data_IF_557699921492
#
_entry.id   IF_557699921492
#
_cell.length_a   1.000
_cell.length_b   1.000
_cell.length_c   1.000
_cell.angle_alpha   90.00
_cell.angle_beta   90.00
_cell.angle_gamma   90.00
#
_symmetry.space_group_name_H-M   'P 1'
#
loop_
_entity.id
_entity.type
_entity.pdbx_description
1 polymer ?
#
# COMPACT_ATOMS: atom_id res chain seq x y z
N UNK A 1 -35.04 31.57 43.47
CA UNK A 1 -34.23 30.75 43.43
C UNK A 1 -33.77 29.29 43.18
N UNK A 2 -34.83 28.33 42.92
CA UNK A 2 -34.29 26.82 42.70
C UNK A 2 -34.01 26.69 41.01
N UNK A 3 -34.75 27.18 40.46
CA UNK A 3 -34.52 27.35 38.86
C UNK A 3 -33.01 27.75 38.85
N UNK A 4 -32.49 28.22 38.81
CA UNK A 4 -30.67 28.75 38.83
C UNK A 4 -29.58 27.52 39.05
N UNK A 5 -29.98 27.11 40.01
CA UNK A 5 -29.17 25.37 40.12
C UNK A 5 -29.09 24.49 39.38
N UNK A 6 -30.47 24.19 38.79
CA UNK A 6 -30.31 23.52 37.53
C UNK A 6 -30.03 23.81 36.47
N UNK A 7 -29.80 24.88 36.18
CA UNK A 7 -29.78 25.10 34.84
C UNK A 7 -27.70 25.43 35.10
N UNK A 8 -27.08 25.30 36.05
CA UNK A 8 -25.86 25.25 36.38
C UNK A 8 -25.19 23.74 36.09
N UNK A 9 -25.88 22.89 37.08
CA UNK A 9 -25.72 21.54 37.01
C UNK A 9 -25.73 20.86 35.41
N UNK A 10 -26.40 21.25 34.63
CA UNK A 10 -26.84 21.27 33.18
C UNK A 10 -25.56 21.65 32.31
N UNK A 11 -24.96 22.64 32.08
CA UNK A 11 -23.76 22.96 31.65
C UNK A 11 -22.06 22.43 32.29
N UNK A 12 -22.39 22.36 32.89
CA UNK A 12 -20.80 21.80 33.63
C UNK A 12 -21.01 20.41 33.18
N UNK A 13 -22.14 19.16 33.01
CA UNK A 13 -22.33 18.08 32.96
C UNK A 13 -22.04 18.37 31.37
N UNK A 14 -22.71 19.11 30.70
CA UNK A 14 -22.43 19.43 28.96
C UNK A 14 -21.03 19.51 28.90
N UNK A 15 -19.93 20.18 29.98
CA UNK A 15 -19.00 20.54 29.46
C UNK A 15 -17.93 19.28 29.97
N UNK A 16 -18.07 18.69 31.01
CA UNK A 16 -17.20 17.95 31.32
C UNK A 16 -17.26 16.65 30.29
N UNK A 17 -18.47 16.31 29.63
CA UNK A 17 -19.11 15.25 28.84
C UNK A 17 -18.10 15.72 27.42
N UNK A 18 -18.20 17.17 27.35
CA UNK A 18 -17.54 17.44 25.75
C UNK A 18 -15.80 17.47 26.10
N UNK A 19 -15.29 17.40 26.83
CA UNK A 19 -13.86 18.13 27.23
C UNK A 19 -13.14 16.71 27.97
N UNK A 20 -13.89 16.15 28.89
CA UNK A 20 -13.20 15.12 29.83
C UNK A 20 -13.85 13.46 29.79
N UNK A 21 -14.87 13.45 28.66
CA UNK A 21 -15.15 11.90 28.54
C UNK A 21 -15.24 11.50 27.37
N UNK A 22 -14.18 11.12 26.84
CA UNK A 22 -14.08 9.88 26.18
C UNK A 22 -14.81 8.75 27.06
N UNK A 23 -15.52 7.86 26.56
CA UNK A 23 -15.89 6.89 27.82
C UNK A 23 -14.85 6.21 27.78
N UNK A 24 -14.57 5.22 28.77
CA UNK A 24 -13.26 4.70 29.54
C UNK A 24 -13.46 3.50 28.98
N UNK A 25 -12.37 3.19 28.11
CA UNK A 25 -12.20 2.38 27.45
C UNK A 25 -11.72 1.03 27.98
N UNK A 26 -12.50 -0.65 27.92
CA UNK A 26 -12.07 -1.45 28.95
C UNK A 26 -10.96 -2.38 28.46
N UNK A 27 -9.86 -2.08 29.00
CA UNK A 27 -8.70 -3.03 28.56
C UNK A 27 -9.45 -4.75 28.13
N UNK A 28 -9.73 -5.29 28.25
CA UNK A 28 -11.05 -5.81 27.89
C UNK A 28 -11.16 -5.87 26.23
N UNK A 29 -11.82 -4.45 25.63
CA UNK A 29 -11.34 -4.29 24.17
C UNK A 29 -10.45 -4.04 23.63
N UNK A 30 -9.30 -3.58 24.31
CA UNK A 30 -8.03 -3.27 23.87
C UNK A 30 -7.46 -4.96 23.22
N UNK A 31 -7.40 -5.43 22.04
CA UNK A 31 -6.45 -6.29 21.89
C UNK A 31 -5.06 -6.03 21.28
N UNK A 32 -4.52 -6.11 22.23
CA UNK A 32 -2.90 -6.21 22.30
C UNK A 32 -2.23 -6.62 21.01
N UNK A 33 -2.67 -8.26 21.47
CA UNK A 33 -2.08 -9.03 20.49
C UNK A 33 -2.34 -8.68 18.85
N UNK A 34 -3.00 -8.01 18.35
CA UNK A 34 -3.78 -7.47 16.84
C UNK A 34 -2.54 -6.24 16.76
N UNK A 35 -2.39 -5.98 17.47
CA UNK A 35 -1.90 -4.49 17.61
C UNK A 35 -0.04 -4.78 17.41
N UNK A 36 0.46 -5.90 18.34
CA UNK A 36 1.64 -6.52 18.03
C UNK A 36 1.74 -6.84 16.95
N UNK A 37 0.60 -7.56 16.28
CA UNK A 37 0.99 -8.24 15.15
C UNK A 37 0.73 -7.43 13.79
N UNK A 38 0.17 -6.18 13.96
CA UNK A 38 0.28 -5.09 13.38
C UNK A 38 1.29 -4.53 12.92
N UNK A 39 2.11 -4.22 14.03
CA UNK A 39 3.31 -3.17 14.40
C UNK A 39 4.32 -4.34 13.29
N UNK A 40 3.96 -5.77 14.13
CA UNK A 40 5.14 -6.35 13.47
C UNK A 40 5.33 -6.51 12.09
N UNK A 41 3.55 -6.86 11.34
CA UNK A 41 3.88 -6.93 9.54
C UNK A 41 4.48 -5.15 9.25
N UNK A 42 4.24 -4.40 10.09
CA UNK A 42 4.58 -2.59 9.43
C UNK A 42 6.38 -2.59 9.58
N UNK A 43 6.57 -3.52 10.65
CA UNK A 43 8.07 -3.27 10.69
C UNK A 43 8.71 -4.10 9.36
N UNK A 44 8.53 -4.98 9.10
CA UNK A 44 8.67 -6.18 7.66
C UNK A 44 8.07 -5.32 6.57
N UNK A 45 7.38 -4.41 6.52
CA UNK A 45 6.69 -3.58 5.34
C UNK A 45 8.11 -2.73 5.12
N UNK A 46 8.68 -1.64 5.84
CA UNK A 46 9.96 -1.16 6.11
C UNK A 46 11.34 -1.81 6.23
N UNK A 47 11.12 -3.30 5.78
CA UNK A 47 12.19 -3.73 5.72
C UNK A 47 13.32 -4.12 7.13
N UNK A 48 12.41 -4.00 8.08
CA UNK A 48 12.45 -4.50 9.39
C UNK A 48 12.52 -6.00 9.94
N UNK A 49 13.24 -7.04 8.86
CA UNK A 49 12.64 -8.20 9.19
C UNK A 49 12.97 -9.22 10.64
N UNK A 50 14.18 -8.55 11.51
CA UNK A 50 14.33 -9.35 12.45
C UNK A 50 13.83 -7.99 13.78
N UNK A 51 13.05 -7.31 13.26
CA UNK A 51 12.24 -6.21 14.21
C UNK A 51 11.17 -7.24 15.01
N UNK A 52 11.51 -6.81 16.78
CA UNK A 52 10.44 -7.94 17.60
C UNK A 52 9.35 -6.43 18.32
N UNK A 53 8.27 -6.88 18.70
CA UNK A 53 7.19 -5.96 19.42
C UNK A 53 6.91 -6.73 20.43
N UNK A 54 7.32 -6.20 21.82
CA UNK A 54 6.21 -6.92 23.13
C UNK A 54 4.97 -5.73 23.47
N UNK A 55 4.44 -6.32 24.22
CA UNK A 55 3.25 -5.53 25.12
C UNK A 55 3.36 -6.17 26.78
N UNK A 56 3.27 -5.14 27.65
CA UNK A 56 3.03 -5.43 28.97
C UNK A 56 1.33 -4.77 29.55
N UNK A 57 1.25 -5.61 30.39
CA UNK A 57 0.00 -4.23 31.00
C UNK A 57 0.29 -3.99 32.48
N UNK A 58 0.32 -2.59 32.18
CA UNK A 58 0.86 -2.12 33.58
C UNK A 58 -0.53 -1.95 34.55
N UNK A 59 -0.55 -2.01 35.67
CA UNK A 59 -1.98 -1.46 36.65
C UNK A 59 -1.05 -0.09 37.36
N UNK A 60 -2.20 1.05 37.60
CA UNK A 60 -1.89 1.95 38.05
C UNK A 60 -2.32 1.88 39.04
N UNK A 61 -0.69 2.35 40.08
CA UNK A 61 0.09 2.16 41.40
C UNK A 61 -1.39 2.78 42.74
N UNK A 62 -1.83 4.11 41.75
CA UNK A 62 -3.08 4.85 42.94
C UNK A 62 -4.34 4.15 42.69
N UNK A 63 -4.56 3.72 41.75
CA UNK A 63 -6.17 3.54 41.17
C UNK A 63 -6.18 1.93 40.38
N UNK A 64 -6.40 0.74 40.98
CA UNK A 64 -6.13 -0.63 40.59
C UNK A 64 -7.30 -0.78 39.46
N UNK A 65 -8.53 -0.17 39.51
CA UNK A 65 -9.42 -0.35 38.22
C UNK A 65 -8.71 0.54 36.92
N UNK A 66 -7.50 1.37 36.83
CA UNK A 66 -6.98 1.50 35.69
C UNK A 66 -5.79 1.03 35.40
N UNK A 67 -6.15 0.64 34.13
CA UNK A 67 -4.69 -0.14 33.43
C UNK A 67 -3.68 0.48 32.45
N UNK A 68 -2.66 0.48 31.91
CA UNK A 68 -2.14 1.15 30.67
C UNK A 68 -1.31 -0.24 30.15
N UNK A 69 -1.67 -0.34 28.79
CA UNK A 69 -0.53 -1.10 27.79
C UNK A 69 0.29 -0.44 27.39
N UNK A 70 1.65 -0.74 27.56
CA UNK A 70 3.21 -0.36 26.95
C UNK A 70 3.21 -1.26 26.17
N UNK A 71 3.81 -1.10 24.83
CA UNK A 71 4.38 -1.60 23.93
C UNK A 71 5.71 -1.30 23.71
N UNK A 72 6.39 -2.28 23.42
CA UNK A 72 8.32 -2.14 23.30
C UNK A 72 8.39 -2.33 22.18
N UNK A 73 8.79 -1.61 20.95
CA UNK A 73 9.36 -2.09 19.61
C UNK A 73 11.10 -1.99 19.85
N UNK A 74 11.77 -3.22 19.73
CA UNK A 74 13.09 -3.25 18.88
C UNK A 74 13.26 -3.51 17.52
N UNK A 75 13.85 -2.58 17.23
CA UNK A 75 13.46 -2.48 15.37
C UNK A 75 15.01 -3.30 14.89
N UNK A 76 15.73 -3.23 15.62
CA UNK A 76 17.17 -3.59 15.34
C UNK A 76 17.56 -3.31 13.41
N UNK A 77 18.92 -3.96 12.81
CA UNK A 77 18.77 -3.24 11.53
C UNK A 77 18.22 -3.11 10.19
N UNK A 78 17.46 -2.15 9.84
CA UNK A 78 16.46 -2.48 8.59
C UNK A 78 17.57 -3.51 7.14
N UNK A 79 17.33 -3.92 6.27
CA UNK A 79 17.76 -4.44 5.00
C UNK A 79 17.64 -3.53 3.74
N UNK A 80 18.76 -3.67 3.07
CA UNK A 80 18.92 -2.64 1.66
C UNK A 80 18.83 -3.83 0.85
N UNK A 81 18.29 -2.67 -0.65
CA UNK A 81 18.13 -4.13 -1.52
C UNK A 81 19.54 -3.83 -2.44
N UNK A 82 20.40 -5.13 -2.16
CA UNK A 82 21.33 -5.26 -3.41
C UNK A 82 21.22 -5.06 -4.33
N UNK A 83 20.36 -6.01 -5.44
CA UNK A 83 20.40 -6.23 -6.69
C UNK A 83 18.62 -6.42 -6.63
N UNK A 84 18.27 -5.90 -7.97
CA UNK A 84 16.79 -5.85 -8.61
C UNK A 84 16.58 -6.81 -10.25
N UNK A 85 16.47 -7.73 -10.10
CA UNK A 85 16.08 -8.25 -11.57
C UNK A 85 14.97 -8.76 -11.91
N UNK A 86 14.74 -8.20 -13.56
CA UNK A 86 13.29 -8.58 -14.01
C UNK A 86 13.51 -9.72 -14.80
N UNK A 87 12.83 -10.31 -14.70
CA UNK A 87 12.73 -12.09 -14.96
C UNK A 87 11.56 -12.68 -15.17
N UNK A 88 11.15 -13.35 -15.92
CA UNK A 88 9.95 -14.33 -16.74
C UNK A 88 8.98 -13.68 -17.65
N UNK A 89 9.35 -12.13 -17.97
CA UNK A 89 8.38 -11.58 -18.70
C UNK A 89 9.31 -12.33 -20.33
N UNK A 90 8.45 -12.15 -21.32
CA UNK A 90 8.90 -12.16 -22.78
C UNK A 90 9.90 -10.68 -23.01
N UNK A 91 10.72 -11.66 -24.05
CA UNK A 91 12.11 -10.44 -24.96
C UNK A 91 11.74 -9.19 -24.87
N UNK A 92 10.36 -8.98 -25.17
CA UNK A 92 9.78 -7.53 -25.65
C UNK A 92 9.77 -6.76 -24.51
N UNK A 93 9.15 -7.26 -23.27
CA UNK A 93 8.60 -6.51 -22.07
C UNK A 93 9.60 -6.24 -21.21
N UNK A 94 10.96 -7.12 -21.48
CA UNK A 94 11.76 -7.06 -20.81
C UNK A 94 12.72 -6.03 -21.18
N UNK A 95 12.95 -5.73 -22.63
CA UNK A 95 13.56 -4.89 -22.96
C UNK A 95 12.94 -3.77 -22.87
N UNK A 96 11.77 -3.30 -22.40
CA UNK A 96 10.78 -1.87 -21.83
C UNK A 96 11.19 -1.64 -20.83
N UNK A 97 11.04 -2.53 -19.89
CA UNK A 97 11.47 -2.70 -18.30
C UNK A 97 12.50 -2.17 -18.39
N UNK A 98 13.51 -2.24 -18.74
CA UNK A 98 14.88 -2.47 -18.98
C UNK A 98 15.77 -0.98 -19.15
N UNK A 99 14.73 -0.34 -20.24
CA UNK A 99 14.91 0.79 -20.59
C UNK A 99 14.54 2.16 -19.91
N UNK A 100 13.50 1.14 -18.88
CA UNK A 100 13.41 2.39 -18.26
C UNK A 100 13.61 2.53 -16.70
N UNK A 101 14.56 1.56 -16.45
CA UNK A 101 15.27 1.51 -15.15
C UNK A 101 15.66 3.11 -14.44
N UNK A 102 15.94 3.59 -15.62
CA UNK A 102 16.29 4.94 -14.89
C UNK A 102 14.89 5.89 -13.53
N UNK A 103 14.15 5.23 -14.23
CA UNK A 103 12.85 5.63 -13.40
C UNK A 103 12.25 4.71 -12.24
N UNK A 104 12.95 3.68 -11.82
CA UNK A 104 12.72 3.60 -11.06
C UNK A 104 12.75 3.80 -9.76
N UNK A 105 11.47 3.39 -8.96
CA UNK A 105 11.24 3.53 -7.50
C UNK A 105 12.46 2.77 -6.17
N UNK A 106 12.50 1.63 -7.23
CA UNK A 106 13.44 0.97 -6.08
C UNK A 106 15.10 0.85 -6.70
N UNK A 107 16.08 0.97 -5.74
CA UNK A 107 17.02 1.13 -6.68
C UNK A 107 18.58 -0.04 -5.55
N UNK A 108 19.55 -0.38 -5.97
CA UNK A 108 20.50 -1.10 -4.76
C UNK A 108 21.05 0.32 -4.18
N UNK A 109 21.01 -0.47 -3.09
CA UNK A 109 21.75 0.39 -1.82
C UNK A 109 20.27 1.31 -1.08
N UNK A 110 19.35 1.36 -1.76
CA UNK A 110 17.97 1.44 -0.72
C UNK A 110 17.84 1.13 0.44
N UNK A 111 16.80 1.55 0.93
CA UNK A 111 16.34 0.51 2.35
C UNK A 111 15.14 -0.05 1.61
N UNK A 112 14.80 -1.57 2.19
CA UNK A 112 13.77 -1.88 1.54
C UNK A 112 12.26 -1.47 2.20
N UNK A 113 11.44 -1.27 1.22
CA UNK A 113 10.07 -0.84 1.45
C UNK A 113 9.19 -1.42 0.68
N UNK A 114 8.10 -1.56 1.08
CA UNK A 114 6.96 -2.18 0.07
C UNK A 114 6.22 -1.08 -0.33
N UNK A 115 6.15 -0.21 -0.51
CA UNK A 115 5.49 1.04 -0.83
C UNK A 115 5.98 1.15 -1.94
N UNK A 116 7.50 1.25 -2.09
CA UNK A 116 8.46 1.87 -3.06
C UNK A 116 8.38 0.45 -4.21
N UNK A 117 8.13 -0.43 -3.84
CA UNK A 117 7.99 -1.85 -4.47
C UNK A 117 6.11 -1.88 -5.43
N UNK A 118 5.46 -1.37 -4.56
CA UNK A 118 3.87 -0.97 -5.40
C UNK A 118 4.11 0.21 -6.10
N UNK A 119 4.58 1.07 -5.47
CA UNK A 119 5.33 2.21 -7.37
C UNK A 119 5.87 2.28 -8.10
N UNK A 120 7.07 0.92 -8.14
CA UNK A 120 7.49 0.38 -9.32
C UNK A 120 6.53 -0.77 -10.19
N UNK A 121 5.59 -1.42 -9.14
CA UNK A 121 4.71 -2.14 -10.25
C UNK A 121 3.77 -1.15 -11.20
N UNK A 122 3.37 -0.21 -10.18
CA UNK A 122 2.24 0.66 -11.38
C UNK A 122 3.04 1.81 -11.93
N UNK A 123 4.67 1.72 -11.72
CA UNK A 123 5.35 2.88 -12.82
C UNK A 123 5.68 1.73 -14.16
N UNK A 124 5.78 0.48 -13.99
CA UNK A 124 5.50 -0.28 -14.97
C UNK A 124 5.08 -0.34 -15.50
N UNK A 125 3.83 -1.12 -14.89
CA UNK A 125 2.13 -1.05 -15.55
C UNK A 125 2.02 0.29 -16.17
N UNK A 126 1.96 1.39 -16.19
CA UNK A 126 1.51 2.66 -16.94
C UNK A 126 2.73 2.93 -17.62
N UNK A 127 4.02 2.79 -17.58
CA UNK A 127 5.01 2.26 -19.05
C UNK A 127 4.65 1.39 -20.29
N UNK A 128 3.95 0.34 -19.81
CA UNK A 128 3.84 -0.91 -20.82
C UNK A 128 2.59 -0.34 -21.25
N UNK A 129 1.55 0.23 -20.76
CA UNK A 129 0.26 0.83 -21.05
C UNK A 129 0.79 1.72 -22.29
N UNK A 130 1.19 2.80 -22.15
CA UNK A 130 1.54 3.82 -22.56
C UNK A 130 2.20 2.97 -24.16
N UNK A 131 2.82 1.71 -24.15
CA UNK A 131 3.38 1.34 -25.35
C UNK A 131 2.41 -0.02 -25.44
N UNK A 132 0.88 -0.16 -25.56
CA UNK A 132 0.09 -0.44 -26.22
C UNK A 132 -0.32 -1.57 -25.53
N UNK A 133 0.33 -2.11 -24.58
CA UNK A 133 0.24 -3.20 -23.36
C UNK A 133 -1.33 -3.21 -22.71
N UNK A 134 -2.12 -3.05 -23.32
CA UNK A 134 -3.88 -1.62 -22.93
C UNK A 134 -4.31 -2.39 -21.82
N UNK A 135 -4.03 -4.15 -21.81
CA UNK A 135 -4.38 -5.05 -20.16
C UNK A 135 -3.51 -5.21 -19.78
N UNK A 136 -2.53 -4.88 -19.41
CA UNK A 136 -1.22 -4.56 -18.54
C UNK A 136 -1.81 -4.38 -17.14
N UNK A 137 -1.41 -4.99 -15.94
CA UNK A 137 -1.93 -4.42 -14.72
C UNK A 137 -0.81 -4.79 -13.92
N UNK A 138 -0.70 -3.87 -12.68
CA UNK A 138 0.37 -4.19 -11.66
C UNK A 138 -0.03 -5.32 -10.90
N UNK A 139 -0.73 -6.19 -10.82
CA UNK A 139 -1.41 -6.96 -9.90
C UNK A 139 -0.88 -8.23 -10.70
N UNK A 140 -0.08 -8.23 -12.22
CA UNK A 140 0.20 -9.43 -12.92
C UNK A 140 1.87 -9.06 -12.65
N UNK A 141 2.23 -8.60 -11.22
CA UNK A 141 3.47 -8.68 -11.53
C UNK A 141 3.67 -8.78 -9.35
N UNK A 142 4.80 -9.84 -9.24
CA UNK A 142 5.23 -9.93 -7.80
C UNK A 142 6.73 -9.96 -7.13
N UNK A 143 7.11 -9.51 -6.47
CA UNK A 143 8.64 -9.97 -6.04
C UNK A 143 8.87 -11.18 -5.73
N UNK A 144 9.81 -11.42 -5.45
CA UNK A 144 10.69 -12.78 -5.01
C UNK A 144 11.98 -11.85 -4.38
N UNK A 145 11.81 -12.18 -3.13
CA UNK A 145 12.72 -11.71 -2.12
C UNK A 145 14.12 -12.63 -1.52
N UNK A 146 15.08 -12.65 -1.31
CA UNK A 146 16.20 -13.18 -1.38
C UNK A 146 17.15 -13.10 -0.10
N UNK A 147 16.98 -13.13 0.73
CA UNK A 147 17.84 -12.82 1.84
C UNK A 147 19.25 -13.65 2.10
N UNK A 148 19.07 -14.56 1.55
CA UNK A 148 20.68 -15.76 1.55
C UNK A 148 21.87 -15.88 0.66
N UNK A 149 21.37 -14.96 -0.25
CA UNK A 149 22.59 -15.03 -1.18
C UNK A 149 23.37 -13.52 -0.95
N UNK A 150 22.87 -12.78 -0.18
CA UNK A 150 23.54 -11.36 0.71
C UNK A 150 24.00 -11.75 1.68
N UNK A 151 24.83 -11.72 2.44
CA UNK A 151 24.93 -11.17 4.11
C UNK A 151 25.17 -10.43 4.10
N UNK A 152 24.44 -9.71 5.49
CA UNK A 152 24.62 -8.72 6.61
C UNK A 152 23.75 -7.59 6.19
N UNK A 153 22.45 -8.16 6.17
CA UNK A 153 21.05 -7.33 6.35
C UNK A 153 20.99 -6.34 4.76
N UNK A 154 21.57 -7.17 3.72
CA UNK A 154 21.05 -6.98 1.91
C UNK A 154 20.24 -8.17 1.46
N UNK A 155 18.98 -7.79 0.49
CA UNK A 155 17.99 -8.64 0.43
C UNK A 155 18.07 -8.11 -1.42
N UNK A 156 18.31 -9.40 -2.31
CA UNK A 156 17.81 -9.44 -3.67
C UNK A 156 16.60 -9.47 -4.23
N UNK A 157 16.13 -8.73 -4.67
CA UNK A 157 14.91 -8.84 -5.87
C UNK A 157 14.57 -9.06 -7.06
N UNK A 158 13.71 -9.97 -7.27
CA UNK A 158 13.01 -10.52 -8.38
C UNK A 158 11.36 -9.88 -9.08
N UNK A 159 11.47 -9.21 -9.84
CA UNK A 159 10.16 -8.91 -10.28
C UNK A 159 10.12 -10.23 -11.35
N UNK A 160 8.88 -10.95 -11.20
CA UNK A 160 8.50 -11.57 -12.42
C UNK A 160 6.99 -11.59 -12.02
N UNK A 161 6.16 -12.09 -13.14
CA UNK A 161 5.04 -12.32 -13.81
C UNK A 161 4.18 -13.29 -12.17
N UNK A 162 3.01 -12.97 -12.26
CA UNK A 162 2.14 -13.86 -11.54
C UNK A 162 1.92 -15.38 -12.55
N UNK A 163 1.86 -16.00 -11.72
CA UNK A 163 1.45 -17.33 -12.49
C UNK A 163 0.22 -17.48 -13.17
N UNK A 164 0.04 -17.52 -14.47
CA UNK A 164 -1.31 -17.46 -15.31
C UNK A 164 -1.80 -16.52 -15.57
N UNK A 165 -0.47 -15.43 -15.82
CA UNK A 165 -0.68 -14.06 -16.42
C UNK A 165 -1.40 -14.17 -17.89
N UNK A 166 -2.45 -13.38 -18.02
CA UNK A 166 -3.38 -13.85 -19.36
C UNK A 166 -2.40 -13.14 -20.64
N UNK A 167 -3.00 -13.86 -21.47
CA UNK A 167 -2.12 -14.00 -23.25
C UNK A 167 -2.77 -12.30 -23.58
N UNK A 168 -3.82 -12.29 -23.17
CA UNK A 168 -4.07 -10.82 -23.73
C UNK A 168 -2.83 -9.33 -23.33
N UNK A 169 -2.62 -9.56 -21.64
CA UNK A 169 -1.91 -8.75 -21.34
C UNK A 169 -0.23 -8.86 -21.80
N UNK A 170 0.29 -9.70 -22.63
CA UNK A 170 1.58 -10.37 -22.66
C UNK A 170 1.44 -9.55 -24.33
N UNK A 171 0.35 -9.24 -25.62
CA UNK A 171 0.86 -8.48 -26.32
C UNK A 171 0.43 -6.98 -26.06
N UNK A 172 1.23 -6.29 -27.23
CA UNK A 172 0.72 -4.76 -27.54
C UNK A 172 -0.43 -4.53 -28.38
N UNK A 173 -1.25 -3.76 -28.35
CA UNK A 173 -2.34 -3.52 -29.02
C UNK A 173 -2.28 -2.31 -29.54
N UNK A 174 -2.96 -1.90 -30.93
CA UNK A 174 -2.97 -0.80 -31.78
C UNK A 174 -4.49 -0.18 -31.77
N UNK A 175 -4.52 1.33 -31.82
CA UNK A 175 -5.74 1.19 -32.46
C UNK A 175 -5.84 1.39 -34.10
N UNK A 176 -7.28 0.41 -34.47
CA UNK A 176 -7.93 0.13 -36.05
C UNK A 176 -8.03 1.71 -36.49
N UNK A 177 -9.52 0.91 -36.92
CA UNK A 177 -10.15 1.95 -37.52
C UNK A 177 -11.41 2.86 -36.32
N UNK A 178 -11.16 3.92 -36.28
CA UNK A 178 -11.99 5.05 -35.33
C UNK A 178 -12.63 5.60 -36.00
N UNK A 179 -14.13 5.35 -35.45
CA UNK A 179 -15.85 5.85 -36.43
C UNK A 179 -15.83 6.79 -35.27
N UNK A 180 -16.07 8.24 -35.95
CA UNK A 180 -16.99 9.32 -35.12
C UNK A 180 -18.54 9.59 -35.53
N UNK A 181 -19.45 8.91 -34.86
CA UNK A 181 -20.91 8.92 -35.24
C UNK A 181 -21.48 10.33 -34.43
N UNK A 182 -21.90 11.73 -35.23
CA UNK A 182 -22.36 12.54 -34.42
C UNK A 182 -24.16 12.38 -34.87
N UNK A 183 -24.90 12.53 -33.73
CA UNK A 183 -25.91 12.34 -33.86
C UNK A 183 -26.84 13.76 -33.15
N UNK A 184 -27.72 14.24 -34.24
CA UNK A 184 -28.54 15.27 -34.01
C UNK A 184 -29.35 15.64 -32.78
N UNK A 185 -29.80 16.71 -32.83
CA UNK A 185 -30.35 17.16 -31.16
C UNK A 185 -31.70 16.43 -30.27
N UNK A 186 -32.28 15.63 -31.63
CA UNK A 186 -33.41 14.47 -31.12
C UNK A 186 -32.57 12.93 -31.63
N UNK A 187 -31.52 12.92 -31.42
CA UNK A 187 -31.30 11.36 -31.46
C UNK A 187 -31.47 10.46 -33.31
N UNK A 188 -31.32 11.68 -33.53
CA UNK A 188 -31.87 11.29 -35.69
C UNK A 188 -30.13 11.02 -35.96
N UNK A 189 -30.67 9.85 -37.13
CA UNK A 189 -29.15 8.95 -37.57
C UNK A 189 -28.38 10.19 -38.06
N UNK A 190 -26.87 10.03 -38.10
CA UNK A 190 -26.21 11.28 -38.69
C UNK A 190 -26.14 10.77 -40.15
N UNK A 191 -26.37 12.21 -40.53
CA UNK A 191 -26.60 12.30 -42.42
C UNK A 191 -25.24 12.27 -42.70
N UNK A 192 -23.76 12.29 -41.79
CA UNK A 192 -22.70 12.41 -42.15
C UNK A 192 -21.90 11.10 -41.31
N UNK A 193 -20.65 10.71 -42.03
CA UNK A 193 -19.86 10.31 -41.36
C UNK A 193 -18.38 10.02 -42.53
N UNK A 194 -17.33 10.54 -40.84
CA UNK A 194 -15.85 11.03 -41.34
C UNK A 194 -15.22 9.92 -41.04
N UNK A 195 -14.66 9.00 -41.89
CA UNK A 195 -13.78 7.83 -41.44
C UNK A 195 -12.41 8.58 -41.20
N UNK A 196 -11.33 8.47 -40.20
CA UNK A 196 -9.94 9.08 -40.04
C UNK A 196 -8.94 7.46 -40.23
N UNK A 197 -8.69 7.46 -41.16
CA UNK A 197 -7.86 6.12 -41.30
C UNK A 197 -5.91 6.59 -40.36
#
# INVERSE_FOLDING_TARGET
>A
GLGDVYKRQGFGKWMFNRFAANPPVFISTVNPEVRVKVTTNLLRDYGYFNGKVAYETVVDKKDSLKAGIIYTVDMKNPYFIDTVYYQRFTPQTLRIMERGRRMSYISPGEQFNVVDLDEERSRISTLLRNLGYFYFRPDYMTYQADTTLVPGGHISLRLIPVPGLPAAAQRPYYVGDASVYLFGKNGEAPNDSMMYK
#
